data_IF_544676456932
#
_entry.id   IF_544676456932
#
_cell.length_a   1.000
_cell.length_b   1.000
_cell.length_c   1.000
_cell.angle_alpha   90.00
_cell.angle_beta   90.00
_cell.angle_gamma   90.00
#
_symmetry.space_group_name_H-M   'P 1'
#
loop_
_entity.id
_entity.type
_entity.pdbx_description
1 polymer ?
#
# COMPACT_ATOMS: atom_id res chain seq x y z
N UNK A 1 36.34 -24.35 -11.98
CA UNK A 1 37.24 -23.92 -13.58
C UNK A 1 36.64 -23.03 -14.05
N UNK A 2 37.18 -21.82 -13.87
CA UNK A 2 37.00 -20.38 -14.59
C UNK A 2 37.42 -20.50 -16.24
N UNK A 3 35.96 -19.64 -16.16
CA UNK A 3 36.40 -19.76 -17.95
C UNK A 3 35.66 -18.04 -18.09
N UNK A 4 36.95 -17.70 -18.81
CA UNK A 4 36.82 -15.95 -18.62
C UNK A 4 36.06 -15.51 -19.88
N UNK A 5 35.46 -14.63 -20.05
CA UNK A 5 35.13 -13.67 -21.29
C UNK A 5 35.70 -12.53 -21.49
N UNK A 6 37.01 -13.08 -22.56
CA UNK A 6 37.64 -11.97 -23.23
C UNK A 6 36.79 -12.24 -24.63
N UNK A 7 37.41 -11.05 -25.35
CA UNK A 7 37.12 -10.45 -26.90
C UNK A 7 35.13 -9.62 -26.41
N UNK A 8 35.40 -8.83 -27.06
CA UNK A 8 36.03 -7.97 -28.94
C UNK A 8 35.90 -6.57 -27.90
N UNK A 9 37.15 -6.02 -28.49
CA UNK A 9 36.99 -4.22 -28.30
C UNK A 9 37.62 -4.15 -29.81
N UNK A 10 37.02 -2.70 -30.71
CA UNK A 10 37.27 -2.16 -31.77
C UNK A 10 37.36 -2.45 -32.94
N UNK A 11 36.70 -1.89 -33.79
CA UNK A 11 36.65 -1.53 -35.23
C UNK A 11 34.60 -1.14 -35.59
N UNK A 12 34.20 -0.28 -35.72
CA UNK A 12 35.35 1.09 -36.78
C UNK A 12 34.41 2.36 -36.86
N UNK A 13 34.82 3.31 -36.96
CA UNK A 13 34.59 4.81 -36.94
C UNK A 13 34.24 5.04 -38.39
N UNK A 14 33.06 5.56 -38.99
CA UNK A 14 32.92 6.15 -40.18
C UNK A 14 31.52 7.05 -40.30
N UNK A 15 31.85 8.25 -40.62
CA UNK A 15 31.15 9.12 -41.15
C UNK A 15 29.78 8.65 -41.38
N UNK A 16 28.48 8.93 -40.58
CA UNK A 16 27.31 9.38 -40.99
C UNK A 16 26.39 10.50 -40.24
N UNK A 17 26.52 11.35 -41.06
CA UNK A 17 25.54 12.66 -40.50
C UNK A 17 24.16 11.95 -40.67
N UNK A 18 23.63 11.33 -39.77
CA UNK A 18 22.36 10.65 -39.55
C UNK A 18 21.58 12.37 -38.66
N UNK A 19 20.99 13.17 -39.72
CA UNK A 19 20.13 13.82 -39.10
C UNK A 19 18.76 12.97 -38.08
N UNK A 20 19.50 13.29 -36.82
CA UNK A 20 18.48 12.82 -35.58
C UNK A 20 17.43 13.79 -35.75
N UNK A 21 16.47 13.32 -36.85
CA UNK A 21 14.92 14.06 -36.22
C UNK A 21 14.06 13.05 -34.88
N UNK A 22 14.88 13.68 -33.76
CA UNK A 22 14.37 13.36 -32.41
C UNK A 22 12.82 13.33 -32.73
N UNK A 23 12.25 11.99 -32.78
CA UNK A 23 11.61 11.99 -32.53
C UNK A 23 10.93 11.96 -31.03
N UNK A 24 10.10 13.46 -30.96
CA UNK A 24 9.80 13.60 -29.41
C UNK A 24 8.77 12.36 -28.93
N UNK A 25 9.19 11.82 -27.78
CA UNK A 25 8.48 10.66 -26.92
C UNK A 25 6.74 11.41 -27.11
N UNK A 26 6.00 10.47 -27.37
CA UNK A 26 5.06 10.54 -27.43
C UNK A 26 4.47 11.30 -25.54
N UNK A 27 3.33 12.46 -25.57
CA UNK A 27 3.34 12.63 -24.42
C UNK A 27 2.52 11.95 -23.86
N UNK A 28 2.36 11.97 -22.46
CA UNK A 28 1.66 11.31 -21.61
C UNK A 28 0.32 11.46 -21.71
N UNK A 29 -0.27 10.89 -21.53
CA UNK A 29 -2.06 10.47 -21.33
C UNK A 29 -2.63 11.06 -20.45
N UNK A 30 -3.77 11.83 -20.48
CA UNK A 30 -4.17 12.94 -19.39
C UNK A 30 -5.67 12.54 -19.27
N UNK A 31 -5.50 11.75 -18.60
CA UNK A 31 -7.89 11.97 -17.95
C UNK A 31 -8.32 13.19 -17.82
N UNK A 32 -9.81 12.61 -18.95
CA UNK A 32 -10.43 14.27 -18.84
C UNK A 32 -10.54 14.94 -17.25
N UNK A 33 -11.09 14.21 -16.87
CA UNK A 33 -11.74 14.68 -15.35
C UNK A 33 -10.54 15.26 -14.71
N UNK A 34 -8.70 15.58 -14.75
CA UNK A 34 -7.98 16.33 -14.26
C UNK A 34 -7.73 17.51 -15.18
N UNK A 35 -7.93 18.04 -16.86
CA UNK A 35 -8.14 18.99 -17.27
C UNK A 35 -9.55 19.52 -16.69
N UNK A 36 -10.71 18.92 -16.72
CA UNK A 36 -12.13 19.60 -16.18
C UNK A 36 -11.89 20.17 -15.04
N UNK A 37 -11.48 19.16 -13.70
CA UNK A 37 -10.83 20.19 -12.75
C UNK A 37 -10.06 21.44 -12.17
N UNK A 38 -9.00 21.42 -13.44
CA UNK A 38 -8.30 22.18 -12.74
C UNK A 38 -8.88 23.58 -13.59
N UNK A 39 -9.80 23.23 -14.39
CA UNK A 39 -10.55 24.22 -15.32
C UNK A 39 -11.49 25.41 -13.91
N UNK A 40 -11.19 25.15 -13.14
CA UNK A 40 -12.57 25.66 -12.16
C UNK A 40 -11.54 25.92 -10.60
N UNK A 41 -10.56 24.79 -10.60
CA UNK A 41 -9.93 24.72 -9.12
C UNK A 41 -8.04 24.97 -9.72
N UNK A 42 -7.18 25.68 -8.54
CA UNK A 42 -6.24 25.96 -8.95
C UNK A 42 -5.37 24.70 -8.41
N UNK A 43 -5.49 23.01 -8.15
CA UNK A 43 -5.19 22.16 -7.56
C UNK A 43 -6.18 21.43 -7.62
N UNK A 44 -5.04 20.11 -8.13
CA UNK A 44 -5.96 18.43 -8.32
C UNK A 44 -5.18 17.50 -7.70
N UNK A 45 -6.05 16.18 -6.79
CA UNK A 45 -5.20 15.72 -6.90
C UNK A 45 -5.39 14.11 -8.26
N UNK A 46 -3.89 13.73 -8.31
CA UNK A 46 -3.79 12.86 -9.28
C UNK A 46 -3.23 11.91 -9.01
N UNK A 47 -3.26 10.71 -9.69
CA UNK A 47 -1.85 9.60 -9.92
C UNK A 47 -1.22 9.62 -11.05
N UNK A 48 0.37 9.94 -11.01
CA UNK A 48 1.19 9.77 -11.84
C UNK A 48 1.45 8.31 -11.87
N UNK A 49 1.04 7.86 -13.35
CA UNK A 49 1.83 6.48 -13.58
C UNK A 49 3.00 6.82 -14.58
N UNK A 50 4.09 5.85 -14.11
CA UNK A 50 5.24 5.99 -14.74
C UNK A 50 4.94 4.61 -15.75
N UNK A 51 6.09 4.98 -16.48
CA UNK A 51 6.06 3.16 -17.72
C UNK A 51 6.86 2.40 -17.16
N UNK A 52 6.63 0.92 -17.37
CA UNK A 52 7.20 0.29 -17.12
C UNK A 52 8.72 0.39 -16.89
N UNK A 53 9.39 -0.23 -16.23
CA UNK A 53 10.82 -0.82 -15.74
C UNK A 53 10.59 -2.54 -16.39
N UNK A 54 11.18 -2.54 -17.10
CA UNK A 54 11.70 -3.84 -17.92
C UNK A 54 13.14 -3.90 -16.89
N UNK A 55 13.00 -5.36 -16.13
CA UNK A 55 13.58 -6.11 -15.28
C UNK A 55 14.19 -6.64 -16.81
N UNK A 56 15.72 -6.78 -16.56
CA UNK A 56 16.96 -7.38 -16.91
C UNK A 56 16.06 -8.91 -16.88
N UNK A 57 16.19 -9.65 -17.86
CA UNK A 57 16.28 -11.57 -18.25
C UNK A 57 17.15 -12.19 -17.49
N UNK A 58 18.12 -11.70 -16.24
CA UNK A 58 19.24 -12.00 -15.58
C UNK A 58 19.01 -12.70 -14.16
N UNK A 59 18.86 -14.41 -14.48
CA UNK A 59 19.28 -14.90 -13.61
C UNK A 59 17.92 -15.39 -11.82
N UNK A 60 17.57 -13.85 -11.34
CA UNK A 60 16.24 -14.55 -10.47
C UNK A 60 15.07 -15.05 -11.18
N UNK A 61 14.64 -15.91 -10.17
CA UNK A 61 13.31 -16.62 -10.71
C UNK A 61 12.76 -16.11 -9.15
N UNK A 62 11.81 -15.48 -8.94
CA UNK A 62 10.30 -15.64 -7.90
C UNK A 62 10.81 -13.81 -7.08
N UNK A 63 11.12 -14.24 -5.87
CA UNK A 63 11.49 -13.11 -4.61
C UNK A 63 12.70 -12.22 -5.36
N UNK A 64 13.87 -12.62 -5.98
CA UNK A 64 14.71 -11.67 -6.09
C UNK A 64 13.97 -11.10 -7.29
N UNK A 65 13.53 -11.07 -8.26
CA UNK A 65 13.05 -10.56 -9.41
C UNK A 65 11.86 -9.13 -8.96
N UNK A 66 11.15 -9.64 -8.22
CA UNK A 66 10.30 -8.90 -7.64
C UNK A 66 10.72 -7.57 -6.49
N UNK A 67 12.10 -8.03 -5.55
CA UNK A 67 12.85 -7.04 -4.95
C UNK A 67 13.37 -5.80 -6.08
N UNK A 68 13.96 -6.99 -7.26
CA UNK A 68 14.74 -6.00 -8.17
C UNK A 68 13.44 -4.76 -8.76
N UNK A 69 12.60 -5.66 -9.09
CA UNK A 69 11.24 -4.78 -10.01
C UNK A 69 11.32 -3.62 -8.73
N UNK A 70 10.95 -3.80 -7.72
CA UNK A 70 10.05 -2.69 -6.34
C UNK A 70 11.46 -1.74 -6.75
N UNK A 71 13.00 -1.69 -6.44
CA UNK A 71 13.80 -0.93 -6.62
C UNK A 71 14.15 -0.69 -7.92
N UNK A 72 13.46 -0.92 -9.10
CA UNK A 72 13.58 0.01 -9.82
C UNK A 72 12.64 1.09 -10.40
N UNK A 73 10.91 0.73 -9.93
CA UNK A 73 10.31 1.60 -9.73
C UNK A 73 10.59 2.12 -8.96
N UNK A 74 10.79 2.47 -7.59
CA UNK A 74 11.22 3.45 -7.02
C UNK A 74 11.96 4.19 -7.44
N UNK A 75 13.23 4.08 -8.15
CA UNK A 75 14.49 4.65 -8.75
C UNK A 75 13.73 5.44 -9.92
N UNK A 76 12.85 5.29 -10.65
CA UNK A 76 11.96 5.35 -11.73
C UNK A 76 11.20 7.08 -10.98
N UNK A 77 10.34 6.64 -10.10
CA UNK A 77 9.58 7.47 -9.34
C UNK A 77 10.33 8.45 -9.00
N UNK A 78 11.66 8.02 -8.15
CA UNK A 78 12.27 9.40 -7.80
C UNK A 78 12.71 10.38 -8.45
N UNK A 79 13.68 9.42 -9.93
CA UNK A 79 13.72 10.63 -10.88
C UNK A 79 12.70 11.32 -11.07
N UNK A 80 11.43 11.13 -11.41
CA UNK A 80 10.21 12.14 -11.99
C UNK A 80 10.03 12.85 -10.90
N UNK A 81 9.98 12.54 -9.15
CA UNK A 81 9.34 13.62 -8.26
C UNK A 81 10.90 14.95 -8.22
N UNK A 82 12.40 14.20 -8.26
CA UNK A 82 13.08 15.61 -8.45
C UNK A 82 13.21 16.00 -9.34
N UNK A 83 12.87 15.75 -10.76
CA UNK A 83 13.08 16.42 -12.09
C UNK A 83 11.65 17.51 -11.68
N UNK A 84 10.69 17.17 -11.22
CA UNK A 84 9.26 18.27 -10.92
C UNK A 84 8.82 18.62 -9.46
N UNK A 85 9.67 19.50 -8.91
CA UNK A 85 9.67 19.90 -8.19
C UNK A 85 8.35 20.30 -7.44
N UNK A 86 8.03 20.16 -6.36
CA UNK A 86 7.27 20.89 -5.81
C UNK A 86 6.10 20.09 -5.35
N UNK A 87 5.99 18.86 -6.06
CA UNK A 87 5.33 17.77 -5.97
C UNK A 87 5.29 16.72 -4.77
N UNK A 88 3.57 17.44 -4.25
CA UNK A 88 3.22 16.64 -2.63
C UNK A 88 3.02 15.45 -3.16
N UNK A 89 3.96 14.43 -2.85
CA UNK A 89 3.49 13.05 -2.72
C UNK A 89 3.06 12.41 -1.68
N UNK A 90 1.83 12.35 -1.89
CA UNK A 90 1.37 11.33 -1.12
C UNK A 90 1.40 9.79 0.10
N UNK A 91 1.20 8.93 -1.88
CA UNK A 91 1.84 7.75 -2.02
C UNK A 91 2.87 7.43 -3.26
N UNK A 92 3.66 6.79 -2.76
CA UNK A 92 4.38 5.96 -3.74
C UNK A 92 4.58 4.38 -3.49
N UNK A 93 4.34 3.57 -4.78
CA UNK A 93 3.47 2.76 -4.54
C UNK A 93 4.43 1.79 -5.31
N UNK A 94 4.71 0.48 -3.94
CA UNK A 94 5.86 -0.54 -5.01
C UNK A 94 5.84 -1.35 -5.67
N UNK A 95 4.46 -1.81 -6.12
CA UNK A 95 3.90 -2.43 -7.01
C UNK A 95 3.18 -2.15 -8.46
N UNK A 96 2.65 -0.84 -8.00
CA UNK A 96 2.44 0.12 -9.31
C UNK A 96 4.01 1.14 -9.24
N UNK A 97 4.22 0.88 -10.61
CA UNK A 97 4.98 2.30 -10.96
C UNK A 97 3.77 3.55 -10.86
N UNK A 98 3.84 4.02 -10.12
CA UNK A 98 3.16 5.16 -10.02
C UNK A 98 3.28 6.05 -8.42
N UNK A 99 2.45 7.33 -8.74
CA UNK A 99 2.89 8.14 -7.12
C UNK A 99 1.45 9.15 -7.18
N UNK A 100 0.84 9.03 -6.10
CA UNK A 100 -0.46 9.73 -5.83
C UNK A 100 0.02 11.69 -5.75
N UNK A 101 -0.29 12.32 -5.92
CA UNK A 101 0.19 14.07 -5.63
C UNK A 101 -0.85 15.12 -5.73
N UNK A 102 -1.22 16.06 -5.14
CA UNK A 102 -1.90 17.04 -6.04
C UNK A 102 -0.92 18.44 -6.93
N UNK A 103 -1.42 18.36 -8.42
CA UNK A 103 -0.79 19.05 -9.13
C UNK A 103 -1.38 20.91 -9.90
N UNK A 104 -0.45 21.82 -9.82
CA UNK A 104 -1.52 22.69 -10.10
C UNK A 104 -1.56 22.12 -12.47
N UNK A 105 -2.33 23.32 -12.92
CA UNK A 105 -2.23 23.03 -14.42
C UNK A 105 -0.68 23.61 -15.10
N UNK A 106 0.03 23.99 -14.29
CA UNK A 106 1.35 24.65 -15.04
C UNK A 106 2.35 23.06 -14.64
N UNK A 107 2.41 22.72 -13.10
CA UNK A 107 2.56 21.37 -13.53
C UNK A 107 2.32 20.13 -14.43
N UNK A 108 0.77 19.97 -14.86
CA UNK A 108 0.26 18.93 -15.46
C UNK A 108 1.04 19.09 -16.84
N UNK A 109 1.32 20.62 -17.63
CA UNK A 109 2.20 21.08 -18.63
C UNK A 109 3.47 20.21 -18.80
N UNK A 110 4.11 20.04 -17.84
CA UNK A 110 5.43 20.05 -17.52
C UNK A 110 5.58 18.39 -17.62
N UNK A 111 4.71 17.57 -16.78
CA UNK A 111 4.16 16.09 -16.82
C UNK A 111 4.29 15.20 -17.72
N UNK A 112 3.37 15.91 -18.79
CA UNK A 112 2.63 15.67 -19.69
C UNK A 112 3.79 15.45 -20.67
N UNK A 113 4.81 16.40 -21.05
CA UNK A 113 5.95 16.89 -21.41
C UNK A 113 7.25 15.72 -21.16
N UNK A 114 6.93 14.60 -20.13
CA UNK A 114 8.08 14.36 -19.46
C UNK A 114 8.04 12.46 -20.10
N UNK A 115 9.46 12.38 -20.35
CA UNK A 115 9.46 10.68 -21.12
C UNK A 115 9.30 9.72 -19.86
N UNK A 116 9.26 10.08 -18.77
CA UNK A 116 9.31 8.59 -17.97
C UNK A 116 7.64 8.75 -17.73
N UNK A 117 6.79 9.66 -17.57
CA UNK A 117 5.62 9.90 -17.07
C UNK A 117 4.61 8.90 -18.46
N UNK A 118 4.20 8.17 -18.38
CA UNK A 118 3.19 7.12 -19.16
C UNK A 118 1.78 8.25 -18.94
N UNK A 119 1.19 8.15 -17.90
CA UNK A 119 -0.24 9.16 -18.10
C UNK A 119 -0.25 9.73 -16.39
N UNK A 120 -1.29 10.68 -16.51
CA UNK A 120 -1.76 11.39 -15.59
C UNK A 120 -3.16 10.89 -14.92
N UNK A 121 -3.68 10.26 -13.99
CA UNK A 121 -4.92 10.11 -13.65
C UNK A 121 -5.70 11.01 -12.91
N UNK A 122 -6.75 11.42 -12.66
CA UNK A 122 -7.59 11.68 -11.65
C UNK A 122 -7.57 11.09 -10.67
N UNK A 123 -7.18 11.43 -9.63
CA UNK A 123 -7.30 10.76 -8.10
C UNK A 123 -8.90 10.86 -7.50
N UNK A 124 -9.83 9.72 -8.58
CA UNK A 124 -11.33 9.54 -7.77
C UNK A 124 -11.24 9.56 -6.43
N UNK A 125 -12.51 10.13 -5.77
CA UNK A 125 -13.15 9.96 -5.19
C UNK A 125 -14.15 8.14 -4.87
N UNK A 126 -14.07 7.41 -4.50
CA UNK A 126 -15.10 6.18 -3.97
C UNK A 126 -16.06 6.43 -2.65
N UNK A 127 -16.87 5.86 -2.80
CA UNK A 127 -17.73 5.41 -1.66
C UNK A 127 -18.06 4.26 -1.36
N UNK A 128 -18.75 3.75 -0.15
CA UNK A 128 -19.29 2.40 0.08
C UNK A 128 -20.39 2.34 -0.73
N UNK A 129 -20.41 1.03 -1.18
CA UNK A 129 -21.93 0.42 -2.06
C UNK A 129 -22.52 -0.31 -1.40
N UNK A 130 -23.75 0.14 -0.80
CA UNK A 130 -24.07 -0.58 0.30
C UNK A 130 -25.60 -1.40 -0.82
N UNK A 131 -25.68 -2.73 -0.73
CA UNK A 131 -26.02 -4.04 -0.82
C UNK A 131 -26.31 -4.55 0.62
N UNK A 132 -27.68 -4.96 0.61
CA UNK A 132 -28.08 -6.44 2.02
C UNK A 132 -27.99 -7.62 0.98
N UNK A 133 -27.02 -8.67 1.26
CA UNK A 133 -27.18 -9.66 0.30
C UNK A 133 -27.25 -11.14 1.10
N UNK A 134 -26.92 -11.35 2.47
CA UNK A 134 -27.10 -12.97 2.60
C UNK A 134 -28.26 -13.56 2.07
N UNK A 135 -29.88 -13.10 2.83
CA UNK A 135 -30.43 -13.86 2.47
C UNK A 135 -30.95 -14.00 0.70
N UNK A 136 -30.27 -13.15 0.14
CA UNK A 136 -30.73 -13.35 -1.53
C UNK A 136 -29.42 -14.16 -2.37
N UNK A 137 -28.15 -14.32 -1.54
CA UNK A 137 -27.03 -15.02 -2.43
C UNK A 137 -27.04 -16.48 -2.16
N UNK A 138 -28.14 -16.96 -1.13
CA UNK A 138 -28.23 -18.47 -1.15
C UNK A 138 -27.21 -18.95 0.22
N UNK A 139 -26.37 -18.39 0.78
CA UNK A 139 -25.00 -18.34 1.57
C UNK A 139 -25.38 -19.67 2.83
N UNK A 140 -26.62 -20.26 3.20
CA UNK A 140 -27.09 -20.92 3.52
C UNK A 140 -26.62 -22.22 3.52
N UNK A 141 -26.88 -22.27 1.84
CA UNK A 141 -26.33 -23.63 0.93
C UNK A 141 -25.29 -23.66 0.86
N UNK A 142 -24.07 -22.60 0.89
CA UNK A 142 -22.82 -22.99 1.09
C UNK A 142 -22.28 -23.31 1.94
N UNK A 143 -22.99 -22.66 3.61
CA UNK A 143 -22.60 -23.79 4.77
C UNK A 143 -22.77 -25.08 5.20
N UNK A 144 -23.48 -25.83 3.94
CA UNK A 144 -23.43 -27.12 3.45
C UNK A 144 -22.96 -27.86 2.46
N UNK A 145 -21.94 -27.20 1.93
CA UNK A 145 -21.23 -27.19 0.92
C UNK A 145 -19.87 -28.11 1.48
N UNK A 146 -19.74 -29.41 1.25
CA UNK A 146 -18.18 -30.14 1.40
C UNK A 146 -17.52 -30.52 0.58
N UNK A 147 -16.17 -30.27 0.15
CA UNK A 147 -15.35 -31.01 -0.81
C UNK A 147 -14.08 -31.95 0.20
N UNK A 148 -14.47 -32.93 -0.32
CA UNK A 148 -13.89 -33.76 0.18
C UNK A 148 -13.85 -34.60 1.70
N UNK A 149 -14.72 -34.22 1.90
CA UNK A 149 -15.69 -34.30 3.14
C UNK A 149 -15.12 -33.53 4.25
N UNK A 150 -14.49 -32.22 4.15
CA UNK A 150 -14.55 -31.19 4.88
C UNK A 150 -15.68 -30.09 4.44
N UNK A 151 -15.70 -29.12 5.38
CA UNK A 151 -16.99 -28.25 5.52
C UNK A 151 -16.18 -26.95 4.77
N UNK A 152 -16.70 -26.15 3.75
CA UNK A 152 -15.85 -25.03 3.34
C UNK A 152 -16.30 -23.46 4.10
N UNK A 153 -16.03 -23.33 5.62
CA UNK A 153 -16.13 -22.28 6.26
C UNK A 153 -14.73 -21.28 6.48
N UNK A 154 -14.17 -21.30 5.46
CA UNK A 154 -13.16 -20.30 4.92
C UNK A 154 -11.75 -20.67 6.62
N UNK A 155 -11.85 -21.71 6.78
CA UNK A 155 -11.13 -21.98 8.15
C UNK A 155 -9.60 -22.19 7.70
N UNK A 156 -8.19 -21.63 8.47
CA UNK A 156 -7.45 -21.44 8.17
C UNK A 156 -7.07 -19.98 6.74
N UNK A 157 -7.97 -19.51 6.23
CA UNK A 157 -7.57 -18.59 5.11
C UNK A 157 -8.38 -16.85 5.98
N UNK A 158 -7.54 -16.05 5.05
CA UNK A 158 -7.66 -15.07 5.30
C UNK A 158 -8.65 -13.92 4.66
N UNK A 159 -9.75 -13.03 4.75
CA UNK A 159 -10.48 -12.08 3.95
C UNK A 159 -9.68 -10.17 4.70
N UNK A 160 -9.12 -10.32 3.45
CA UNK A 160 -9.22 -8.38 3.55
C UNK A 160 -9.97 -7.39 3.18
N UNK A 161 -10.68 -6.84 4.10
CA UNK A 161 -11.98 -6.19 4.19
C UNK A 161 -11.17 -4.48 3.82
N UNK A 162 -11.10 -4.18 2.72
CA UNK A 162 -10.63 -2.71 1.92
C UNK A 162 -12.08 -1.49 2.21
N UNK A 163 -12.42 -1.01 3.00
CA UNK A 163 -13.28 -0.66 3.60
C UNK A 163 -13.13 0.98 4.27
N UNK A 164 -14.01 0.89 5.66
CA UNK A 164 -13.65 1.94 6.14
C UNK A 164 -13.46 1.81 8.13
N UNK A 165 -12.71 0.27 7.63
CA UNK A 165 -13.04 -0.18 8.55
C UNK A 165 -13.25 -1.24 9.14
N UNK A 166 -13.13 -2.16 10.46
CA UNK A 166 -13.41 -3.03 11.48
C UNK A 166 -14.02 -2.38 12.86
N UNK A 167 -15.42 -2.89 13.40
CA UNK A 167 -15.16 -2.60 14.71
C UNK A 167 -14.65 -4.18 15.24
N UNK A 168 -13.48 -4.29 15.37
CA UNK A 168 -12.74 -5.63 15.85
C UNK A 168 -13.41 -6.03 17.65
N UNK A 169 -13.77 -4.86 18.45
CA UNK A 169 -14.51 -4.98 19.66
C UNK A 169 -16.20 -5.78 19.34
N UNK A 170 -16.80 -6.04 18.02
CA UNK A 170 -18.23 -6.21 18.31
C UNK A 170 -18.36 -7.96 18.59
N UNK A 171 -18.98 -8.24 19.05
CA UNK A 171 -19.14 -10.14 19.69
C UNK A 171 -18.99 -10.87 18.18
N UNK A 172 -19.69 -10.71 17.26
CA UNK A 172 -19.94 -11.40 16.34
C UNK A 172 -18.35 -11.28 15.36
N UNK A 173 -17.40 -10.14 15.83
CA UNK A 173 -16.21 -10.17 14.95
C UNK A 173 -14.92 -10.52 15.97
N UNK A 174 -15.10 -11.74 16.90
CA UNK A 174 -14.27 -11.79 17.89
C UNK A 174 -13.96 -10.78 19.15
N UNK A 175 -14.92 -9.79 19.51
CA UNK A 175 -15.16 -9.16 20.90
C UNK A 175 -13.64 -8.75 20.99
N UNK A 176 -13.05 -8.38 20.56
CA UNK A 176 -11.23 -7.88 20.58
C UNK A 176 -11.25 -6.89 21.01
N UNK A 177 -10.49 -6.43 22.27
CA UNK A 177 -9.97 -5.19 22.70
C UNK A 177 -8.38 -5.74 22.73
N UNK A 178 -7.92 -4.60 21.36
CA UNK A 178 -6.52 -4.12 21.19
C UNK A 178 -5.99 -3.69 22.05
N UNK A 179 -4.92 -3.71 22.98
CA UNK A 179 -4.15 -2.62 23.03
C UNK A 179 -2.91 -1.87 22.96
N UNK A 180 -3.22 -1.09 23.26
CA UNK A 180 -1.74 -0.44 22.59
C UNK A 180 -1.17 -1.20 23.72
N UNK A 181 0.37 -1.73 23.12
CA UNK A 181 0.86 -1.94 23.93
C UNK A 181 1.79 -1.30 25.04
N UNK A 182 1.53 -1.36 26.20
CA UNK A 182 2.35 -0.83 27.55
C UNK A 182 3.93 -0.57 27.15
N UNK A 183 4.43 -0.29 27.56
CA UNK A 183 6.44 0.04 27.37
C UNK A 183 6.42 -0.93 28.12
N UNK A 184 6.82 -2.32 27.88
CA UNK A 184 6.83 -3.63 28.97
C UNK A 184 8.35 -4.19 28.60
N UNK A 185 9.32 -4.57 29.07
CA UNK A 185 10.40 -4.84 28.89
C UNK A 185 11.75 -4.10 29.86
N UNK A 186 13.07 -4.68 29.15
CA UNK A 186 14.06 -4.27 29.63
C UNK A 186 14.49 -3.19 28.84
N UNK A 187 15.16 -1.99 28.98
CA UNK A 187 15.42 -1.13 28.00
C UNK A 187 17.18 -1.32 28.51
N UNK A 188 18.03 -0.98 27.55
CA UNK A 188 19.71 -0.53 27.58
C UNK A 188 19.55 0.54 26.52
N UNK A 189 21.01 1.24 27.05
CA UNK A 189 21.37 2.56 26.04
C UNK A 189 21.93 1.48 25.22
N UNK A 190 21.76 2.37 24.27
CA UNK A 190 21.74 2.28 22.60
C UNK A 190 22.37 3.38 21.60
N UNK A 191 23.41 3.64 21.02
CA UNK A 191 23.75 4.61 20.11
C UNK A 191 24.05 4.61 19.03
N UNK A 192 22.87 5.02 18.00
CA UNK A 192 22.86 5.10 16.73
C UNK A 192 22.54 6.19 15.75
N UNK A 193 23.29 6.92 15.16
CA UNK A 193 22.30 8.37 14.68
C UNK A 193 22.67 8.10 13.35
N UNK A 194 21.85 8.55 12.06
CA UNK A 194 22.15 9.50 11.02
C UNK A 194 23.32 9.98 10.85
N UNK A 195 23.46 10.65 9.55
CA UNK A 195 24.07 11.50 9.13
C UNK A 195 23.39 12.76 9.82
N UNK A 196 23.85 13.79 10.55
CA UNK A 196 23.21 15.15 10.81
C UNK A 196 23.68 16.43 10.04
N UNK A 197 23.46 17.45 9.21
CA UNK A 197 21.98 16.81 8.07
C UNK A 197 22.14 15.37 7.46
N UNK A 198 21.41 14.70 7.34
CA UNK A 198 21.50 13.31 6.06
C UNK A 198 21.85 14.16 5.27
N UNK A 199 22.29 12.72 3.91
CA UNK A 199 22.34 13.15 2.44
C UNK A 199 20.99 13.26 1.26
N UNK A 200 20.96 13.86 0.29
CA UNK A 200 19.89 13.79 -0.44
C UNK A 200 20.28 12.69 -1.32
N UNK A 201 19.62 12.08 -1.87
CA UNK A 201 19.55 10.33 -2.84
C UNK A 201 19.76 9.14 -2.31
N UNK A 202 19.81 8.82 -0.35
CA UNK A 202 20.27 8.36 0.77
C UNK A 202 19.27 7.43 0.60
N UNK A 203 19.64 6.32 0.75
CA UNK A 203 19.15 5.20 1.47
C UNK A 203 20.23 4.19 1.97
N UNK A 204 20.25 4.21 3.36
CA UNK A 204 20.93 3.83 4.73
C UNK A 204 19.94 2.87 5.17
N UNK A 205 19.73 1.71 5.57
CA UNK A 205 20.00 0.50 6.08
C UNK A 205 20.44 0.13 7.53
N UNK A 206 20.35 0.42 8.71
CA UNK A 206 21.21 -0.28 10.01
C UNK A 206 20.07 -1.47 10.16
N UNK A 207 20.64 -2.53 10.23
CA UNK A 207 20.15 -3.64 11.05
C UNK A 207 20.73 -3.68 12.42
N UNK A 208 19.99 -3.41 13.50
CA UNK A 208 19.70 -3.46 15.04
C UNK A 208 19.32 -5.14 15.54
N UNK A 209 21.13 -5.66 15.91
CA UNK A 209 20.37 -7.28 16.32
C UNK A 209 20.94 -7.20 17.85
N UNK A 210 19.70 -7.80 18.73
CA UNK A 210 19.84 -8.06 20.09
C UNK A 210 20.01 -9.25 20.13
N UNK A 211 20.48 -10.56 20.54
CA UNK A 211 20.94 -12.18 20.92
C UNK A 211 19.50 -12.24 21.58
N UNK A 212 19.44 -12.84 21.59
CA UNK A 212 17.79 -13.50 23.03
C UNK A 212 16.51 -12.32 23.30
N UNK A 213 16.85 -11.39 22.36
CA UNK A 213 15.59 -10.68 22.68
C UNK A 213 14.33 -11.46 22.01
N UNK A 214 13.11 -11.37 23.01
CA UNK A 214 11.75 -12.03 21.86
C UNK A 214 11.14 -10.91 21.28
N UNK A 215 11.64 -9.63 21.39
CA UNK A 215 10.52 -8.82 20.67
C UNK A 215 11.87 -7.82 20.86
N UNK A 216 11.86 -6.50 19.53
CA UNK A 216 12.69 -5.45 19.62
C UNK A 216 12.28 -3.98 19.04
N UNK A 217 12.47 -3.02 19.76
CA UNK A 217 12.03 -1.90 19.35
C UNK A 217 13.52 -0.80 19.63
N UNK A 218 13.13 0.09 19.05
CA UNK A 218 14.10 1.44 19.31
C UNK A 218 13.38 2.57 19.68
N UNK A 219 14.03 3.38 20.00
CA UNK A 219 13.89 4.50 20.95
C UNK A 219 14.64 6.08 19.76
N UNK A 220 13.52 6.63 19.20
CA UNK A 220 13.51 7.84 18.90
C UNK A 220 13.90 9.30 19.91
N UNK A 221 15.01 9.37 20.00
CA UNK A 221 15.38 10.47 21.12
C UNK A 221 15.27 12.05 20.06
N UNK A 222 15.21 11.71 18.95
CA UNK A 222 14.98 12.57 18.07
C UNK A 222 15.12 12.24 16.56
N UNK A 223 14.00 12.37 15.91
CA UNK A 223 13.82 11.93 14.39
C UNK A 223 13.26 13.06 13.74
N UNK A 224 14.26 13.78 13.00
CA UNK A 224 13.36 15.10 12.21
C UNK A 224 14.10 14.49 10.26
N UNK A 225 12.61 14.74 9.80
CA UNK A 225 12.95 14.48 8.15
C UNK A 225 12.17 15.49 7.44
N UNK A 226 12.34 15.78 6.14
CA UNK A 226 11.28 16.43 5.52
C UNK A 226 10.04 15.91 4.93
N UNK A 227 9.22 16.37 6.00
CA UNK A 227 7.71 15.98 6.25
C UNK A 227 6.92 15.14 4.65
N UNK A 228 6.60 14.16 4.85
CA UNK A 228 6.14 13.48 3.45
C UNK A 228 7.34 13.38 2.48
N UNK A 229 8.57 13.88 2.50
CA UNK A 229 9.16 13.20 1.45
C UNK A 229 10.55 12.25 1.75
N UNK A 230 10.91 12.51 2.90
CA UNK A 230 12.12 11.57 3.58
C UNK A 230 11.44 10.67 4.61
N UNK A 231 11.86 9.44 5.12
CA UNK A 231 10.77 8.68 5.26
C UNK A 231 12.45 7.41 6.53
N UNK A 232 12.05 7.51 7.75
CA UNK A 232 12.69 6.32 8.40
C UNK A 232 11.54 5.09 8.58
N UNK A 233 11.38 4.26 7.59
CA UNK A 233 11.51 2.76 7.74
C UNK A 233 11.29 1.95 8.60
N UNK A 234 10.56 1.12 9.33
CA UNK A 234 11.01 0.47 10.83
C UNK A 234 10.21 -0.99 10.23
N UNK A 235 11.09 -2.32 9.74
CA UNK A 235 10.84 -3.40 9.61
C UNK A 235 11.11 -4.31 10.32
N UNK A 236 10.78 -5.54 10.42
CA UNK A 236 10.84 -6.80 10.82
C UNK A 236 12.14 -7.71 10.67
N UNK A 237 12.45 -8.83 11.43
CA UNK A 237 13.82 -9.38 10.94
C UNK A 237 13.17 -10.07 9.07
N UNK A 238 11.82 -10.29 8.46
CA UNK A 238 11.60 -10.54 7.29
C UNK A 238 11.28 -9.50 6.39
N UNK A 239 11.33 -8.25 7.10
CA UNK A 239 11.68 -7.52 6.06
C UNK A 239 10.21 -6.68 5.71
N UNK A 240 9.50 -7.19 6.42
CA UNK A 240 7.80 -6.55 6.54
C UNK A 240 8.11 -5.03 7.26
N UNK A 241 7.41 -3.97 6.75
CA UNK A 241 7.18 -2.94 7.30
C UNK A 241 5.97 -3.06 8.55
N UNK A 242 6.61 -2.32 9.24
CA UNK A 242 6.01 -2.43 10.82
C UNK A 242 5.68 -0.60 10.91
N UNK A 243 6.48 0.24 10.73
CA UNK A 243 6.16 1.76 10.50
C UNK A 243 6.98 2.59 9.42
N UNK A 244 6.49 3.68 9.43
CA UNK A 244 7.04 4.67 8.15
C UNK A 244 6.60 5.77 8.96
N UNK A 245 7.79 6.71 9.37
CA UNK A 245 7.60 7.90 10.15
C UNK A 245 8.51 8.64 8.80
N UNK A 246 7.77 9.93 9.06
CA UNK A 246 8.26 11.17 8.77
C UNK A 246 8.30 12.66 9.00
N UNK A 247 8.90 13.63 8.82
CA UNK A 247 8.26 14.81 9.56
C UNK A 247 9.00 14.88 10.79
N UNK A 248 8.66 15.38 12.21
CA UNK A 248 9.31 15.59 13.43
C UNK A 248 8.77 14.08 14.62
N UNK A 249 9.78 13.45 15.26
CA UNK A 249 9.46 13.31 16.22
C UNK A 249 10.25 12.65 17.11
N UNK A 250 9.70 13.25 18.36
CA UNK A 250 10.75 13.58 19.42
C UNK A 250 10.30 12.50 20.32
N UNK A 251 11.53 11.85 21.40
CA UNK A 251 11.01 10.92 22.68
C UNK A 251 9.76 9.73 22.39
N UNK A 252 10.29 9.27 21.21
CA UNK A 252 9.17 8.38 20.56
C UNK A 252 9.66 6.78 20.45
N UNK A 253 8.65 5.85 20.80
CA UNK A 253 9.47 4.31 20.47
C UNK A 253 8.47 3.72 19.04
N UNK A 254 9.85 3.19 18.55
CA UNK A 254 8.80 2.64 17.06
C UNK A 254 8.18 1.39 17.53
N UNK A 255 7.20 0.98 16.95
CA UNK A 255 6.24 -0.31 17.08
C UNK A 255 7.40 -1.88 16.91
N UNK A 256 7.28 -2.19 17.76
CA UNK A 256 8.55 -4.01 17.87
C UNK A 256 8.00 -4.64 16.91
N UNK A 257 9.35 -5.14 16.42
CA UNK A 257 9.48 -6.41 15.63
C UNK A 257 9.34 -7.50 16.58
N UNK A 258 8.80 -8.51 16.39
CA UNK A 258 8.92 -9.80 16.98
C UNK A 258 10.45 -10.74 16.35
N UNK A 259 10.64 -10.81 17.64
CA UNK A 259 12.34 -11.58 17.70
C UNK A 259 13.58 -10.27 18.05
N UNK A 260 15.16 -10.84 17.68
CA UNK A 260 16.13 -10.34 17.77
C UNK A 260 16.51 -8.98 17.11
N UNK A 261 16.28 -8.36 16.11
CA UNK A 261 16.31 -8.43 14.74
C UNK A 261 15.68 -6.88 14.93
N UNK A 262 15.66 -5.86 14.39
CA UNK A 262 14.88 -4.88 13.93
C UNK A 262 15.84 -4.01 12.47
N UNK A 263 14.90 -3.48 11.61
CA UNK A 263 16.03 -3.12 10.64
C UNK A 263 15.22 -1.26 10.06
N UNK A 264 16.16 -0.46 10.31
CA UNK A 264 16.11 0.91 10.11
C UNK A 264 16.33 1.32 8.93
N UNK A 265 15.25 1.92 8.24
CA UNK A 265 15.94 2.20 6.01
C UNK A 265 15.80 3.87 6.87
N UNK A 266 16.82 4.90 6.38
CA UNK A 266 16.20 6.11 6.29
C UNK A 266 16.58 5.95 4.98
N UNK A 267 15.33 6.73 4.23
CA UNK A 267 15.10 6.70 2.65
C UNK A 267 14.80 8.21 2.23
N UNK A 268 15.67 8.83 1.85
CA UNK A 268 15.56 10.11 1.36
C UNK A 268 15.30 10.75 -0.09
N UNK A 269 14.88 12.10 -0.69
CA UNK A 269 14.74 12.10 -1.99
C UNK A 269 16.04 13.28 -2.54
N UNK A 270 15.90 13.96 -3.28
CA UNK A 270 17.19 14.52 -3.77
C UNK A 270 17.19 15.84 -3.34
N UNK A 271 16.59 16.23 -1.97
CA UNK A 271 16.65 17.73 -1.33
C UNK A 271 16.09 17.57 -0.13
N UNK A 272 16.70 18.83 0.42
CA UNK A 272 15.96 19.29 1.98
C UNK A 272 16.26 18.04 2.62
N UNK A 273 17.44 18.57 2.94
CA UNK A 273 17.73 17.59 4.05
C UNK A 273 17.67 18.30 5.60
N UNK A 274 16.90 17.14 6.50
CA UNK A 274 17.13 17.61 7.99
C UNK A 274 17.71 16.74 8.64
N UNK A 275 17.78 16.93 10.02
CA UNK A 275 18.84 16.39 10.93
C UNK A 275 18.39 14.61 11.05
N UNK A 276 17.84 13.82 10.79
CA UNK A 276 17.71 12.60 10.32
C UNK A 276 17.15 12.45 11.81
N UNK A 277 18.08 10.98 12.32
CA UNK A 277 17.81 10.67 13.79
C UNK A 277 18.60 10.25 14.76
N UNK A 278 18.00 10.22 15.96
CA UNK A 278 19.25 10.07 16.73
C UNK A 278 18.41 8.98 17.81
N UNK A 279 18.64 7.48 18.03
CA UNK A 279 18.29 6.14 18.89
C UNK A 279 19.76 6.39 19.81
N UNK A 280 18.92 6.27 21.20
CA UNK A 280 19.78 6.37 22.48
C UNK A 280 19.08 4.98 23.21
N UNK A 281 18.43 4.50 22.90
CA UNK A 281 17.85 3.04 23.56
C UNK A 281 16.95 2.21 22.38
N UNK A 282 17.58 0.67 22.81
CA UNK A 282 16.45 -0.23 22.40
C UNK A 282 15.91 -1.27 23.79
N UNK A 283 14.66 -1.63 23.51
CA UNK A 283 13.82 -2.71 24.36
C UNK A 283 13.71 -3.80 23.82
N UNK A 284 14.35 -4.91 24.87
CA UNK A 284 13.83 -6.44 24.58
C UNK A 284 12.25 -6.38 25.23
N UNK A 285 11.14 -6.03 24.49
CA UNK A 285 9.89 -6.26 25.34
C UNK A 285 8.95 -4.82 24.03
N UNK A 286 7.61 -4.13 24.45
CA UNK A 286 7.48 -4.18 24.06
C UNK A 286 6.80 -2.35 23.84
N UNK A 287 6.21 -1.53 23.09
CA UNK A 287 6.13 -0.05 22.94
C UNK A 287 4.63 0.11 22.99
N UNK A 288 4.18 1.51 23.12
CA UNK A 288 2.95 2.21 22.81
C UNK A 288 2.34 2.35 21.62
N UNK A 289 3.50 2.11 20.58
CA UNK A 289 2.55 2.78 19.48
C UNK A 289 2.49 0.98 18.44
N UNK A 290 3.02 -0.18 19.01
CA UNK A 290 2.43 -0.95 18.27
C UNK A 290 0.79 -1.86 18.93
N UNK A 291 -0.23 -2.38 18.38
CA UNK A 291 -1.33 -3.32 18.65
C UNK A 291 -0.81 -4.06 18.84
N UNK A 292 -1.49 -4.95 19.56
CA UNK A 292 -1.15 -6.06 20.08
C UNK A 292 -2.82 -7.09 19.32
N UNK A 293 -2.53 -8.00 18.69
CA UNK A 293 -3.75 -8.43 17.69
C UNK A 293 -3.47 -9.70 18.30
N UNK A 294 -2.67 -10.39 18.80
CA UNK A 294 -2.22 -11.74 19.19
C UNK A 294 -3.72 -12.26 20.03
N UNK A 295 -4.49 -11.43 20.71
CA UNK A 295 -5.76 -12.05 21.71
C UNK A 295 -6.46 -11.55 20.53
N UNK A 296 -6.57 -11.02 19.49
CA UNK A 296 -7.40 -10.92 18.67
C UNK A 296 -7.88 -12.25 17.96
N UNK A 297 -9.19 -13.32 17.91
CA UNK A 297 -9.55 -14.47 17.09
C UNK A 297 -9.94 -14.21 15.94
N UNK A 298 -10.18 -13.10 15.45
CA UNK A 298 -11.01 -13.25 14.45
C UNK A 298 -10.55 -12.04 12.99
N UNK A 299 -10.97 -10.47 14.01
CA UNK A 299 -9.81 -9.61 13.29
C UNK A 299 -8.19 -9.54 13.75
N UNK A 300 -7.67 -10.16 12.74
CA UNK A 300 -6.11 -10.38 12.98
C UNK A 300 -4.99 -9.49 13.34
N UNK A 301 -5.66 -8.70 12.53
CA UNK A 301 -4.50 -7.39 11.68
C UNK A 301 -5.42 -5.90 11.16
N UNK A 302 -4.59 -5.51 10.91
CA UNK A 302 -5.06 -4.07 9.96
C UNK A 302 -4.25 -2.92 10.25
N UNK A 303 -4.68 -1.57 9.12
CA UNK A 303 -4.31 -0.42 8.59
C UNK A 303 -4.93 0.33 8.47
N UNK A 304 -5.06 1.91 9.63
CA UNK A 304 -5.43 2.76 8.99
C UNK A 304 -4.88 3.43 7.92
N UNK A 305 -4.95 3.51 6.77
CA UNK A 305 -4.48 4.73 5.43
C UNK A 305 -5.25 6.40 6.10
N UNK A 306 -6.15 5.80 5.85
CA UNK A 306 -6.95 7.37 6.20
C UNK A 306 -6.46 7.82 7.33
N UNK A 307 -6.01 8.04 8.33
CA UNK A 307 -5.11 8.67 9.84
C UNK A 307 -3.52 8.01 9.81
N UNK A 308 -2.98 7.16 9.03
CA UNK A 308 -1.40 7.04 8.84
C UNK A 308 -1.33 5.99 10.71
N UNK A 309 -2.21 4.82 10.61
CA UNK A 309 -2.08 4.24 12.06
C UNK A 309 -2.37 2.94 11.88
N UNK A 310 -1.90 2.09 13.19
CA UNK A 310 -2.53 0.53 13.25
C UNK A 310 -3.70 0.46 14.05
N UNK A 311 -4.43 0.98 13.85
CA UNK A 311 -6.03 1.34 14.28
C UNK A 311 -7.18 1.30 13.18
N UNK A 312 -7.70 0.31 12.53
CA UNK A 312 -8.74 0.44 11.70
C UNK A 312 -9.85 0.63 11.94
N UNK A 313 -9.85 0.86 13.44
CA UNK A 313 -11.57 1.10 14.16
C UNK A 313 -12.61 1.69 13.19
N UNK A 314 -13.55 0.94 12.77
CA UNK A 314 -14.58 1.55 11.79
C UNK A 314 -15.08 2.26 13.01
N UNK A 315 -15.48 3.90 12.31
CA UNK A 315 -15.96 5.19 12.35
C UNK A 315 -17.42 5.35 11.10
N UNK A 316 -17.55 4.58 10.38
CA UNK A 316 -19.07 4.68 9.50
C UNK A 316 -19.55 3.69 9.66
N UNK A 317 -19.54 2.17 9.81
CA UNK A 317 -20.21 1.17 10.53
C UNK A 317 -20.67 -0.17 8.78
N UNK A 318 -19.75 0.37 7.83
CA UNK A 318 -20.19 -0.09 7.04
C UNK A 318 -19.19 -1.34 6.39
N UNK A 319 -18.18 -1.28 6.54
CA UNK A 319 -16.66 -2.25 7.00
C UNK A 319 -16.92 -3.10 7.72
N UNK A 320 -17.41 -3.12 8.82
CA UNK A 320 -18.08 -3.66 10.01
C UNK A 320 -19.24 -4.38 9.84
N UNK A 321 -19.87 -3.93 9.07
CA UNK A 321 -21.31 -4.71 8.10
C UNK A 321 -20.86 -6.15 7.26
N UNK A 322 -19.53 -5.62 6.00
CA UNK A 322 -18.89 -6.13 5.22
C UNK A 322 -18.30 -7.56 5.49
N UNK A 323 -17.80 -6.92 6.81
CA UNK A 323 -16.76 -8.17 7.52
C UNK A 323 -17.87 -9.35 8.17
N UNK A 324 -19.03 -8.29 8.69
CA UNK A 324 -20.07 -9.65 9.33
C UNK A 324 -20.69 -10.21 8.27
N UNK A 325 -20.75 -9.57 6.90
CA UNK A 325 -21.60 -10.69 5.65
C UNK A 325 -20.33 -11.81 5.07
N UNK A 326 -19.18 -11.17 5.40
CA UNK A 326 -18.18 -12.64 5.04
C UNK A 326 -18.11 -13.60 5.91
N UNK A 327 -17.75 -12.83 7.29
CA UNK A 327 -17.15 -13.80 8.45
C UNK A 327 -17.82 -13.67 9.65
N UNK A 328 -19.04 -13.09 9.79
CA UNK A 328 -19.68 -13.19 11.07
C UNK A 328 -19.50 -14.78 11.92
N UNK A 329 -19.11 -14.57 13.27
CA UNK A 329 -19.16 -16.05 13.57
C UNK A 329 -20.75 -15.88 14.75
N UNK A 330 -21.85 -15.07 14.24
CA UNK A 330 -23.16 -15.28 15.28
C UNK A 330 -23.98 -16.17 14.74
N UNK A 331 -24.36 -16.85 15.55
CA UNK A 331 -25.58 -18.30 15.19
C UNK A 331 -26.94 -17.76 14.65
N UNK A 332 -27.15 -16.67 14.39
CA UNK A 332 -28.03 -15.91 13.59
C UNK A 332 -27.29 -15.22 12.54
N UNK A 333 -26.79 -14.26 12.85
CA UNK A 333 -26.60 -13.47 11.35
C UNK A 333 -24.82 -13.76 11.36
N UNK A 334 -25.22 -15.40 10.74
CA UNK A 334 -23.68 -16.22 10.29
C UNK A 334 -23.09 -15.94 8.80
N UNK A 335 -21.78 -15.23 9.03
CA UNK A 335 -21.32 -15.33 7.61
C UNK A 335 -20.99 -16.19 6.85
N UNK A 336 -20.67 -15.54 5.58
CA UNK A 336 -20.53 -16.70 4.42
C UNK A 336 -19.65 -18.22 4.96
N UNK A 337 -18.29 -17.15 5.01
CA UNK A 337 -17.27 -17.96 5.54
C UNK A 337 -16.61 -17.67 6.86
N UNK A 338 -17.60 -18.14 8.38
CA UNK A 338 -17.23 -17.97 9.76
C UNK A 338 -16.32 -18.62 10.21
N UNK A 339 -15.71 -19.25 9.62
CA UNK A 339 -14.08 -19.59 9.82
C UNK A 339 -12.82 -19.20 9.21
N UNK A 340 -13.14 -18.06 8.75
CA UNK A 340 -12.07 -17.24 7.77
C UNK A 340 -11.60 -16.18 9.10
N UNK A 341 -9.99 -15.74 8.89
CA UNK A 341 -10.06 -14.41 9.93
C UNK A 341 -10.12 -13.31 8.93
N UNK A 342 -10.17 -11.90 9.56
CA UNK A 342 -10.28 -11.06 8.75
C UNK A 342 -9.21 -10.12 9.13
N UNK A 343 -8.81 -9.08 7.92
CA UNK A 343 -7.72 -8.18 7.92
C UNK A 343 -8.61 -7.17 7.86
N UNK A 344 -8.28 -6.07 8.81
CA UNK A 344 -8.90 -4.34 8.68
C UNK A 344 -8.22 -3.27 7.94
N UNK A 345 -8.78 -3.14 6.65
CA UNK A 345 -7.92 -2.15 5.74
C UNK A 345 -8.82 -1.15 5.71
N UNK A 346 -8.62 0.16 6.66
CA UNK A 346 -9.56 1.35 6.66
C UNK A 346 -8.71 2.62 5.39
N UNK A 347 -9.74 2.24 4.00
CA UNK A 347 -9.47 3.38 3.08
C UNK A 347 -10.73 4.29 3.13
N UNK A 348 -11.31 3.94 3.46
CA UNK A 348 -12.76 5.17 3.63
C UNK A 348 -12.71 5.85 4.68
N UNK A 349 -13.08 7.44 4.87
CA UNK A 349 -12.94 7.79 6.07
C UNK A 349 -14.57 7.92 6.70
N UNK A 350 -14.75 8.31 8.01
CA UNK A 350 -16.79 8.31 8.57
C UNK A 350 -17.37 9.01 7.20
N UNK A 351 -17.09 9.62 6.46
CA UNK A 351 -18.14 9.83 5.60
C UNK A 351 -18.57 8.76 4.65
N UNK A 352 -17.64 7.43 4.74
CA UNK A 352 -17.70 6.64 3.85
C UNK A 352 -16.94 6.93 2.58
N UNK A 353 -16.65 7.31 2.35
CA UNK A 353 -15.72 8.12 1.39
C UNK A 353 -13.54 7.94 1.19
N UNK A 354 -13.33 7.61 0.19
CA UNK A 354 -11.98 7.81 0.07
C UNK A 354 -11.57 8.15 -1.14
N UNK A 355 -10.36 7.85 -1.58
CA UNK A 355 -9.61 8.01 -3.11
C UNK A 355 -8.89 7.15 -3.68
N UNK A 356 -9.13 6.98 -4.78
CA UNK A 356 -8.22 5.96 -5.28
C UNK A 356 -6.53 5.59 -5.24
N UNK A 357 -6.20 6.58 -5.05
CA UNK A 357 -4.58 6.29 -4.01
C UNK A 357 -4.88 6.20 -2.73
N UNK A 358 -5.67 6.07 -1.87
CA UNK A 358 -5.23 5.60 -0.56
C UNK A 358 -5.70 3.80 -0.76
N UNK A 359 -7.14 3.23 -1.80
CA UNK A 359 -7.13 2.31 -1.70
C UNK A 359 -6.24 1.61 -2.62
N UNK A 360 -5.44 2.06 -3.97
CA UNK A 360 -4.56 1.36 -3.99
C UNK A 360 -3.34 0.86 -3.05
N UNK A 361 -3.21 2.03 -1.90
CA UNK A 361 -2.44 1.78 -0.93
C UNK A 361 -2.62 0.57 -0.40
N UNK A 362 -3.77 0.65 0.49
CA UNK A 362 -4.44 -0.68 0.74
C UNK A 362 -4.23 -2.19 0.43
N UNK A 363 -4.78 -1.96 -0.76
CA UNK A 363 -4.52 -3.06 -1.66
C UNK A 363 -3.45 -3.61 -1.83
N UNK A 364 -2.07 -2.64 -2.01
CA UNK A 364 -0.59 -3.21 -1.99
C UNK A 364 -0.42 -3.76 -0.51
N UNK A 365 -0.68 -3.14 0.80
CA UNK A 365 -0.48 -3.59 1.89
C UNK A 365 -1.33 -4.87 2.62
N UNK A 366 -2.30 -5.47 1.81
CA UNK A 366 -2.51 -6.96 1.48
C UNK A 366 -1.91 -7.34 1.18
N UNK A 367 -1.57 -6.96 -0.21
CA UNK A 367 -0.48 -7.85 -1.16
C UNK A 367 0.76 -8.12 -0.59
N UNK A 368 1.13 -7.14 0.08
CA UNK A 368 2.79 -7.05 0.82
C UNK A 368 2.54 -8.43 1.84
N UNK A 369 1.71 -8.32 2.60
CA UNK A 369 1.47 -8.99 3.89
C UNK A 369 0.73 -10.59 3.67
N UNK A 370 0.52 -10.53 2.65
CA UNK A 370 -0.37 -11.85 2.10
C UNK A 370 0.14 -13.31 2.82
N UNK A 371 1.59 -13.29 2.88
CA UNK A 371 2.37 -14.58 2.90
C UNK A 371 2.31 -14.53 4.76
N UNK A 372 2.19 -13.48 5.26
CA UNK A 372 2.16 -13.21 6.73
C UNK A 372 1.11 -13.61 7.64
N UNK A 373 -0.18 -13.18 6.98
CA UNK A 373 -1.59 -13.47 7.32
C UNK A 373 -2.45 -14.39 6.73
N UNK A 374 -1.81 -15.41 5.41
CA UNK A 374 -2.27 -16.30 4.61
C UNK A 374 -3.75 -15.01 4.41
N UNK A 375 -3.62 -13.84 3.48
CA UNK A 375 -4.77 -13.17 3.03
C UNK A 375 -4.86 -13.98 1.68
N UNK A 376 -6.08 -14.95 1.27
CA UNK A 376 -6.80 -15.38 0.03
C UNK A 376 -7.57 -14.59 -0.49
N UNK A 377 -8.22 -13.55 -0.35
CA UNK A 377 -9.29 -13.05 -0.43
C UNK A 377 -9.39 -11.52 -0.27
N UNK A 378 -9.40 -10.63 -1.29
CA UNK A 378 -9.62 -9.07 -0.69
C UNK A 378 -11.02 -8.81 -1.42
N UNK A 379 -11.84 -8.32 -0.18
CA UNK A 379 -13.08 -7.78 -0.51
C UNK A 379 -13.40 -5.87 -0.55
N UNK A 380 -13.66 -5.42 -1.53
CA UNK A 380 -13.99 -3.87 -1.88
C UNK A 380 -14.99 -3.66 -2.34
N UNK A 381 -16.17 -3.57 -0.97
CA UNK A 381 -17.55 -2.99 -1.11
C UNK A 381 -17.59 -1.11 -1.81
N UNK A 382 -16.70 -1.12 -2.37
CA UNK A 382 -16.72 0.65 -2.58
C UNK A 382 -17.07 0.76 -4.30
N UNK A 383 -16.97 1.67 -4.37
CA UNK A 383 -17.50 2.01 -6.14
C UNK A 383 -17.28 3.60 -6.27
N UNK A 384 -16.90 4.27 -7.42
CA UNK A 384 -17.15 5.91 -7.66
C UNK A 384 -18.66 5.74 -8.10
N UNK A 385 -19.02 7.05 -7.42
CA UNK A 385 -19.94 8.21 -7.36
C UNK A 385 -19.67 9.58 -7.66
N UNK A 386 -19.89 10.45 -8.69
CA UNK A 386 -19.69 11.56 -8.52
C UNK A 386 -18.65 12.06 -10.14
N UNK A 387 -18.03 13.29 -9.99
CA UNK A 387 -17.31 13.81 -10.75
C UNK A 387 -16.02 12.84 -11.08
N UNK A 388 -15.39 12.66 -12.04
CA UNK A 388 -14.96 12.06 -12.96
C UNK A 388 -14.85 10.33 -13.07
N UNK A 389 -16.33 9.66 -12.88
CA UNK A 389 -16.64 8.49 -12.73
C UNK A 389 -18.03 8.88 -13.99
N UNK A 390 -17.64 7.28 -14.86
CA UNK A 390 -18.65 6.91 -15.81
C UNK A 390 -19.05 5.52 -15.88
N UNK A 391 -20.11 5.58 -16.29
CA UNK A 391 -20.47 3.57 -16.40
C UNK A 391 -19.63 2.94 -17.33
N UNK A 392 -18.73 2.37 -17.25
CA UNK A 392 -18.02 1.13 -18.15
C UNK A 392 -18.82 0.33 -19.17
N UNK A 393 -18.51 -0.18 -19.96
CA UNK A 393 -19.21 -0.94 -20.75
C UNK A 393 -18.35 -2.09 -21.30
N UNK A 394 -16.65 -1.39 -21.10
CA UNK A 394 -15.77 -2.29 -21.13
C UNK A 394 -14.87 -2.11 -20.47
N UNK A 395 -13.78 -3.25 -20.29
CA UNK A 395 -12.57 -3.44 -19.11
C UNK A 395 -12.13 -1.91 -18.95
N UNK A 396 -11.10 -1.41 -18.17
CA UNK A 396 -10.59 -0.49 -17.91
C UNK A 396 -9.30 -0.60 -17.02
N UNK A 397 -8.49 -1.24 -17.87
CA UNK A 397 -7.22 -2.29 -17.41
C UNK A 397 -5.83 -0.82 -17.41
N UNK A 398 -6.03 -0.31 -17.84
CA UNK A 398 -4.77 0.94 -18.46
C UNK A 398 -4.73 1.86 -17.05
N UNK A 399 -6.21 1.90 -15.56
CA UNK A 399 -6.08 2.46 -15.07
C UNK A 399 -4.76 1.52 -13.66
N UNK A 400 -4.25 2.87 -13.04
CA UNK A 400 -2.92 2.07 -11.69
C UNK A 400 -3.97 1.65 -10.76
N UNK A 401 -5.09 1.01 -10.74
CA UNK A 401 -5.96 0.37 -9.78
C UNK A 401 -5.92 -0.95 -10.55
N UNK A 402 -5.78 -0.93 -11.62
CA UNK A 402 -6.06 -2.74 -12.21
C UNK A 402 -4.24 -3.16 -12.26
N UNK A 403 -3.68 -2.16 -12.08
CA UNK A 403 -1.80 -3.21 -12.03
C UNK A 403 -1.84 -3.57 -10.26
N UNK A 404 -2.59 -2.55 -9.41
CA UNK A 404 -2.60 -3.18 -8.17
C UNK A 404 -3.76 -4.51 -7.94
N UNK A 405 -4.88 -4.31 -8.48
CA UNK A 405 -5.64 -5.62 -8.33
C UNK A 405 -4.43 -6.77 -9.01
N UNK A 406 -4.49 -6.65 -10.41
CA UNK A 406 -3.45 -7.49 -11.19
C UNK A 406 -2.48 -8.26 -10.17
N UNK A 407 -1.56 -7.35 -9.53
CA UNK A 407 -0.47 -7.99 -8.71
C UNK A 407 -0.72 -8.77 -7.65
N UNK A 408 -2.11 -8.54 -7.11
CA UNK A 408 -2.63 -8.77 -6.01
C UNK A 408 -3.28 -10.68 -6.47
N UNK A 409 -3.64 -10.65 -7.83
CA UNK A 409 -4.24 -11.70 -8.50
C UNK A 409 -3.17 -12.70 -8.67
N UNK A 410 -1.84 -12.17 -9.01
CA UNK A 410 -0.37 -12.59 -9.55
C UNK A 410 0.01 -13.59 -8.13
N UNK A 411 -0.28 -12.78 -6.79
CA UNK A 411 -0.16 -13.10 -5.90
C UNK A 411 -1.09 -14.34 -5.37
N UNK A 412 -1.87 -14.61 -6.03
CA UNK A 412 -2.70 -16.03 -5.39
C UNK A 412 -4.00 -15.25 -4.69
N UNK A 413 -4.37 -14.06 -4.92
CA UNK A 413 -5.44 -13.41 -3.64
C UNK A 413 -6.59 -13.37 -4.42
N UNK A 414 -7.30 -14.07 -5.12
CA UNK A 414 -8.74 -13.21 -4.95
C UNK A 414 -9.64 -11.69 -4.69
N UNK A 415 -10.07 -11.34 -5.72
CA UNK A 415 -9.92 -9.51 -5.76
C UNK A 415 -11.60 -9.71 -6.02
N UNK A 416 -12.38 -9.21 -5.12
CA UNK A 416 -14.05 -9.05 -5.72
C UNK A 416 -14.24 -7.64 -5.14
N UNK A 417 -14.87 -7.25 -6.09
CA UNK A 417 -15.28 -5.43 -6.34
C UNK A 417 -16.88 -4.93 -6.45
N UNK A 418 -17.70 -4.44 -5.79
CA UNK A 418 -19.39 -4.45 -6.01
C UNK A 418 -19.24 -3.18 -7.54
N UNK A 419 -19.95 -3.87 -8.28
CA UNK A 419 -20.62 -3.19 -9.59
C UNK A 419 -21.33 -1.78 -9.91
N UNK A 420 -21.57 -1.62 -8.20
CA UNK A 420 -21.77 -0.44 -8.29
C UNK A 420 -23.61 -0.22 -8.27
N UNK A 421 -24.50 1.06 -7.41
CA UNK A 421 -25.84 0.95 -7.46
C UNK A 421 -26.29 2.31 -8.01
N UNK A 422 -25.69 2.93 -9.22
CA UNK A 422 -26.27 3.52 -10.38
C UNK A 422 -26.91 3.32 -11.10
N UNK A 423 -27.80 1.48 -10.93
CA UNK A 423 -29.22 1.38 -11.84
C UNK A 423 -28.57 1.04 -13.25
N UNK A 424 -27.07 1.38 -13.88
CA UNK A 424 -27.18 1.33 -15.26
C UNK A 424 -26.92 -0.51 -15.10
N UNK A 425 -27.92 0.23 -16.97
CA UNK A 425 -28.38 -1.49 -17.90
C UNK A 425 -27.32 -2.05 -18.77
N UNK A 426 -26.02 -1.35 -19.04
CA UNK A 426 -25.36 -1.21 -20.02
C UNK A 426 -23.84 -1.02 -19.64
N UNK A 427 -23.41 -0.99 -18.30
CA UNK A 427 -22.32 -0.79 -17.82
C UNK A 427 -22.31 -1.04 -16.05
N UNK A 428 -20.54 -0.83 -15.59
CA UNK A 428 -20.77 -1.56 -14.05
C UNK A 428 -19.83 0.20 -13.87
N UNK A 429 -19.59 0.28 -12.41
CA UNK A 429 -18.96 1.30 -12.05
C UNK A 429 -17.26 0.88 -11.66
N UNK A 430 -16.62 2.37 -11.69
CA UNK A 430 -15.19 2.21 -11.45
C UNK A 430 -15.41 1.99 -9.86
N UNK A 431 -14.32 0.72 -9.38
CA UNK A 431 -13.33 -0.18 -9.92
C UNK A 431 -14.05 -1.53 -10.89
N UNK A 432 -14.68 -1.49 -10.37
CA UNK A 432 -15.47 -3.00 -10.62
C UNK A 432 -15.05 -3.64 -12.38
N UNK A 433 -15.39 -2.42 -13.34
CA UNK A 433 -14.54 -2.97 -14.38
C UNK A 433 -13.46 -3.37 -15.20
N UNK A 434 -12.28 -3.63 -13.85
CA UNK A 434 -10.94 -4.31 -14.03
C UNK A 434 -11.24 -5.18 -14.04
#
# INVERSE_FOLDING_TARGET
MRSSCIFCTKILLLFGLLCMLSASAPAASVDKAVEQTLDSDEEVKVIIKLKDVPVPPCRAAGLETAVMKRSMIRSQQEKVKQKHKGLEVRHSYSTVNAMSTKITRAQLKELRDDPDVEAVFYDRVLHVSLDASIPQIDADNAWALQLDGYNLTGAGETICIVDTGIDYSHAALGGCSITRIELNGTNETYSLESAHPYADDFEQTWKITKPGYENIAVHFKNLTTESNYDYVKVADSSGNLIAILSGSHDDEWSPHADGDTIYLTLDTDSSVTDYGFVIDHVINGTTNKTYNWSSCPKVIGGWDVVNGDGDPMDDEKHGTHCAGIAASTDPTYRGVAPDANLIAMKVLDSSGSGTTSDIIAGIEWCTNRSSEYNISVISMSLGCNGAGCTHYQTYCNADPMAVAVDAAVDAGIAVTIASGNQGWSDGITYPACI
#
